data_IF_663944322482
#
_entry.id   IF_663944322482
#
_cell.length_a   1.000
_cell.length_b   1.000
_cell.length_c   1.000
_cell.angle_alpha   90.00
_cell.angle_beta   90.00
_cell.angle_gamma   90.00
#
_symmetry.space_group_name_H-M   'P 1'
#
loop_
_entity.id
_entity.type
_entity.pdbx_description
1 polymer ?
#
# COMPACT_ATOMS: atom_id res chain seq x y z
N UNK A 1 29.35 -38.91 -9.90
CA UNK A 1 29.71 -37.31 -9.89
C UNK A 1 28.80 -36.38 -9.43
N UNK A 2 28.84 -35.70 -8.21
CA UNK A 2 28.31 -34.35 -8.19
C UNK A 2 28.42 -33.39 -8.86
N UNK A 3 27.53 -32.37 -9.52
CA UNK A 3 27.74 -31.09 -9.75
C UNK A 3 26.38 -30.67 -9.31
N UNK A 4 26.54 -28.92 -8.53
CA UNK A 4 25.86 -28.68 -7.75
C UNK A 4 26.20 -27.33 -9.04
N UNK A 5 24.78 -26.60 -8.99
CA UNK A 5 25.12 -25.61 -10.17
C UNK A 5 23.73 -24.86 -9.34
N UNK A 6 23.83 -24.52 -8.50
CA UNK A 6 23.89 -22.63 -8.33
C UNK A 6 22.78 -21.98 -8.64
N UNK A 7 22.06 -21.10 -7.31
CA UNK A 7 20.70 -20.38 -7.75
C UNK A 7 21.22 -19.38 -8.50
N UNK A 8 19.60 -19.62 -9.41
CA UNK A 8 19.73 -17.98 -10.09
C UNK A 8 18.39 -17.31 -9.75
N UNK A 9 19.01 -16.03 -9.23
CA UNK A 9 18.90 -14.96 -8.85
C UNK A 9 18.31 -14.20 -9.72
N UNK A 10 16.83 -14.00 -10.06
CA UNK A 10 15.83 -13.37 -10.74
C UNK A 10 16.09 -11.85 -10.61
N UNK A 11 16.56 -11.33 -11.31
CA UNK A 11 16.34 -9.53 -11.45
C UNK A 11 15.36 -8.94 -11.35
N UNK A 12 15.16 -8.19 -10.61
CA UNK A 12 13.75 -7.33 -10.69
C UNK A 12 14.15 -5.85 -11.62
N UNK A 13 13.72 -6.07 -12.76
CA UNK A 13 13.29 -5.61 -13.72
C UNK A 13 12.35 -4.08 -13.50
N UNK A 14 12.83 -2.98 -12.80
CA UNK A 14 12.26 -1.70 -12.48
C UNK A 14 12.54 -0.53 -14.23
N UNK A 15 11.39 -0.65 -15.21
CA UNK A 15 11.74 0.13 -16.27
C UNK A 15 10.68 1.42 -15.72
N UNK A 16 10.65 2.25 -15.87
CA UNK A 16 9.77 3.17 -15.78
C UNK A 16 9.79 3.46 -17.23
N UNK A 17 8.84 3.99 -17.62
CA UNK A 17 7.86 4.75 -18.80
C UNK A 17 7.51 6.11 -18.51
N UNK A 18 8.13 7.43 -18.55
CA UNK A 18 7.13 8.33 -19.19
C UNK A 18 6.83 8.68 -20.47
N UNK A 19 6.04 9.67 -20.77
CA UNK A 19 4.91 10.84 -20.07
C UNK A 19 3.83 10.82 -20.76
N UNK A 20 2.91 10.77 -19.85
CA UNK A 20 1.48 11.37 -20.80
C UNK A 20 0.55 12.08 -19.37
N UNK A 21 1.63 13.14 -18.55
CA UNK A 21 1.40 13.29 -17.03
C UNK A 21 0.62 14.01 -16.38
N UNK A 22 -0.22 15.08 -17.01
CA UNK A 22 -1.13 16.29 -16.57
C UNK A 22 -2.66 15.88 -16.20
N UNK A 23 -3.42 14.99 -17.15
CA UNK A 23 -4.70 14.25 -16.63
C UNK A 23 -4.87 13.21 -16.51
N UNK A 24 -4.17 12.20 -17.29
CA UNK A 24 -3.95 11.03 -16.67
C UNK A 24 -3.22 10.44 -15.30
N UNK A 25 -2.22 11.60 -15.23
CA UNK A 25 -1.40 11.52 -14.24
C UNK A 25 -2.33 11.71 -12.48
N UNK A 26 -3.08 12.58 -12.19
CA UNK A 26 -4.49 12.95 -11.49
C UNK A 26 -5.24 11.46 -11.20
N UNK A 27 -5.92 11.08 -12.39
CA UNK A 27 -6.79 9.60 -12.18
C UNK A 27 -6.09 8.41 -11.79
N UNK A 28 -4.60 8.26 -12.05
CA UNK A 28 -3.34 7.48 -11.96
C UNK A 28 -3.12 6.81 -10.82
N UNK A 29 -2.76 8.07 -10.55
CA UNK A 29 -2.22 8.53 -8.70
C UNK A 29 -3.81 8.17 -7.79
N UNK A 30 -5.27 8.37 -8.42
CA UNK A 30 -6.23 8.26 -7.32
C UNK A 30 -6.47 7.11 -7.47
N UNK A 31 -6.48 6.25 -8.25
CA UNK A 31 -6.75 4.87 -8.96
C UNK A 31 -5.61 3.63 -8.12
N UNK A 32 -4.37 4.59 -7.86
CA UNK A 32 -3.61 3.98 -7.44
C UNK A 32 -3.53 3.97 -5.50
N UNK A 33 -4.24 5.45 -5.17
CA UNK A 33 -4.30 5.70 -3.58
C UNK A 33 -5.56 4.56 -3.33
N UNK A 34 -6.56 4.59 -4.02
CA UNK A 34 -7.62 3.87 -3.78
C UNK A 34 -7.03 1.99 -3.32
N UNK A 35 -6.69 1.95 -4.41
CA UNK A 35 -5.84 0.61 -3.89
C UNK A 35 -4.73 0.59 -3.11
N UNK A 36 -4.13 1.29 -2.68
CA UNK A 36 -2.92 1.02 -1.47
C UNK A 36 -3.89 1.27 -0.38
N UNK A 37 -5.05 2.22 -0.23
CA UNK A 37 -6.32 2.10 0.72
C UNK A 37 -6.66 0.77 1.25
N UNK A 38 -7.19 -0.06 -0.04
CA UNK A 38 -7.31 -1.37 0.00
C UNK A 38 -6.82 -2.40 0.26
N UNK A 39 -5.45 -1.99 -0.02
CA UNK A 39 -4.25 -3.44 0.44
C UNK A 39 -4.41 -3.10 1.72
N UNK A 40 -4.69 -1.60 2.42
CA UNK A 40 -3.94 -1.54 3.96
C UNK A 40 -5.40 -2.02 5.08
N UNK A 41 -6.68 -1.59 4.20
CA UNK A 41 -8.13 -2.70 4.21
C UNK A 41 -8.12 -3.89 4.94
N UNK A 42 -7.68 -4.55 3.55
CA UNK A 42 -7.15 -6.30 3.40
C UNK A 42 -6.51 -6.49 4.47
N UNK A 43 -5.09 -5.75 4.60
CA UNK A 43 -4.04 -6.04 6.11
C UNK A 43 -4.66 -6.26 6.95
N UNK A 44 -5.58 -4.56 7.60
CA UNK A 44 -6.33 -4.86 8.51
C UNK A 44 -7.10 -6.19 8.91
N UNK A 45 -7.88 -6.27 8.25
CA UNK A 45 -8.64 -7.43 8.29
C UNK A 45 -7.87 -8.87 8.62
N UNK A 46 -7.08 -9.06 7.72
CA UNK A 46 -5.79 -10.09 8.20
C UNK A 46 -5.50 -9.88 9.75
N UNK A 47 -4.97 -8.75 9.83
CA UNK A 47 -4.88 -8.90 11.39
C UNK A 47 -6.29 -8.73 12.14
N UNK A 48 -7.01 -9.35 11.93
CA UNK A 48 -8.52 -9.80 13.05
C UNK A 48 -8.98 -8.49 13.38
N UNK A 49 -9.12 -7.22 12.61
CA UNK A 49 -9.94 -5.90 12.67
C UNK A 49 -11.48 -6.38 12.30
N UNK A 50 -12.48 -5.63 13.05
CA UNK A 50 -13.80 -6.20 12.71
C UNK A 50 -14.11 -6.11 11.41
N UNK A 51 -14.89 -6.16 10.59
CA UNK A 51 -15.89 -5.68 9.37
C UNK A 51 -16.56 -4.45 9.67
N UNK A 52 -16.94 -4.45 10.91
CA UNK A 52 -17.56 -2.98 10.90
C UNK A 52 -16.51 -1.96 11.67
N UNK A 53 -15.40 -2.11 12.33
CA UNK A 53 -14.45 -1.38 12.40
C UNK A 53 -13.71 -0.71 10.79
N UNK A 54 -13.80 -1.54 10.18
CA UNK A 54 -12.82 -1.26 8.15
C UNK A 54 -14.00 -0.60 7.54
N UNK A 55 -15.61 -0.81 7.70
CA UNK A 55 -16.51 -0.42 6.92
C UNK A 55 -16.47 1.36 7.13
N UNK A 56 -16.28 1.93 7.76
CA UNK A 56 -16.31 3.41 8.34
C UNK A 56 -14.36 4.12 7.44
N UNK A 57 -13.86 3.00 6.56
CA UNK A 57 -12.87 3.94 6.03
C UNK A 57 -13.23 3.94 3.94
N UNK A 58 -14.00 4.46 4.03
CA UNK A 58 -13.92 4.79 2.52
C UNK A 58 -13.35 5.34 1.82
N UNK A 59 -12.36 3.81 0.64
CA UNK A 59 -11.21 4.17 0.04
C UNK A 59 -11.01 5.30 -0.84
N UNK A 60 -12.73 5.05 -1.71
CA UNK A 60 -12.78 6.11 -2.73
C UNK A 60 -12.72 7.84 -1.92
N UNK A 61 -13.57 7.93 -0.75
CA UNK A 61 -13.37 9.02 -0.24
C UNK A 61 -12.14 9.86 -0.10
N UNK A 62 -10.65 8.86 0.16
CA UNK A 62 -9.91 9.09 0.45
C UNK A 62 -8.40 9.22 -0.75
N UNK A 63 -8.82 8.65 -1.61
CA UNK A 63 -8.36 9.05 -3.08
C UNK A 63 -7.52 9.80 -3.50
N UNK A 64 -7.36 11.19 -2.31
CA UNK A 64 -6.70 12.65 -2.50
C UNK A 64 -5.34 12.53 -1.35
N UNK A 65 -5.49 11.26 -1.07
CA UNK A 65 -3.89 10.86 -0.24
C UNK A 65 -3.06 10.35 -1.21
N UNK A 66 -1.74 11.08 -1.39
CA UNK A 66 -0.59 9.99 -2.05
C UNK A 66 -0.47 8.59 -1.88
N UNK A 67 -0.52 8.27 -2.79
CA UNK A 67 0.40 6.95 -2.75
C UNK A 67 1.30 6.58 -1.71
N UNK A 68 2.17 7.59 -1.77
CA UNK A 68 3.04 7.77 -0.32
C UNK A 68 2.69 7.35 0.91
N UNK A 69 1.49 8.27 1.59
CA UNK A 69 0.53 7.80 2.46
C UNK A 69 0.38 6.71 2.86
N UNK A 70 -0.05 5.72 2.23
CA UNK A 70 -0.94 4.61 2.14
C UNK A 70 0.59 3.78 2.23
N UNK A 71 1.66 3.46 1.43
CA UNK A 71 3.13 2.97 1.74
C UNK A 71 3.31 2.91 3.09
N UNK A 72 3.62 3.89 3.61
CA UNK A 72 3.62 4.23 5.00
C UNK A 72 2.69 3.36 6.01
N UNK A 73 1.39 3.41 5.71
CA UNK A 73 0.25 2.84 6.40
C UNK A 73 0.68 1.34 6.42
N UNK A 74 0.58 1.26 5.63
CA UNK A 74 0.95 -0.35 5.15
C UNK A 74 2.28 -1.09 6.10
N UNK A 75 3.31 -0.50 5.86
CA UNK A 75 4.58 -0.63 6.12
C UNK A 75 4.14 -0.43 7.48
N UNK A 76 3.77 0.36 8.32
CA UNK A 76 3.89 0.63 10.07
C UNK A 76 2.58 -0.95 10.24
N UNK A 77 2.03 -1.27 9.48
CA UNK A 77 0.70 -2.28 10.16
C UNK A 77 1.83 -3.40 9.69
N UNK A 78 2.71 -3.73 8.65
CA UNK A 78 3.35 -4.61 8.44
C UNK A 78 4.53 -5.10 9.79
N UNK A 79 4.86 -4.23 10.21
CA UNK A 79 6.08 -4.09 11.04
C UNK A 79 5.46 -4.46 12.69
N UNK A 80 4.14 -3.68 12.74
CA UNK A 80 3.36 -4.56 13.90
C UNK A 80 2.02 -4.74 13.73
N UNK A 81 2.17 -6.58 13.40
CA UNK A 81 0.89 -6.77 13.38
C UNK A 81 -0.13 -6.81 14.44
N UNK A 82 0.03 -5.82 15.25
CA UNK A 82 -1.14 -5.36 16.46
C UNK A 82 -1.57 -3.88 16.34
N UNK A 83 -0.63 -3.51 15.31
CA UNK A 83 -1.14 -2.05 14.86
C UNK A 83 -2.25 -2.01 14.32
N UNK A 84 -3.32 -1.63 14.62
CA UNK A 84 -4.72 -0.99 14.03
C UNK A 84 -4.49 -0.04 12.73
N UNK A 85 -5.25 -0.21 11.51
CA UNK A 85 -4.94 0.21 10.49
C UNK A 85 -5.40 1.97 11.19
N UNK A 86 -6.69 2.36 11.74
CA UNK A 86 -6.79 4.10 12.24
C UNK A 86 -5.36 4.41 13.07
N UNK A 87 -4.96 4.18 13.37
CA UNK A 87 -3.71 4.18 14.71
C UNK A 87 -2.52 4.60 13.36
N UNK A 88 -2.51 3.13 12.61
CA UNK A 88 -0.97 3.38 11.64
C UNK A 88 -1.44 4.48 10.73
N UNK A 89 -2.97 5.09 10.05
CA UNK A 89 -3.08 6.36 9.49
C UNK A 89 -2.38 7.56 10.63
N UNK A 90 -3.32 7.37 11.38
CA UNK A 90 -2.76 8.59 12.66
C UNK A 90 -0.96 8.75 12.43
N UNK A 91 -0.46 7.64 12.69
CA UNK A 91 0.86 8.03 12.81
C UNK A 91 1.85 8.32 10.99
N UNK A 92 1.17 7.97 10.03
CA UNK A 92 1.52 8.51 9.14
C UNK A 92 1.24 9.96 8.23
N UNK A 93 -0.14 10.13 9.07
CA UNK A 93 -0.63 11.52 8.80
C UNK A 93 0.59 12.32 9.73
N UNK A 94 1.14 12.20 10.90
CA UNK A 94 1.94 13.10 11.59
C UNK A 94 3.36 13.10 10.81
N UNK A 95 3.25 12.52 9.28
CA UNK A 95 4.91 12.64 8.91
C UNK A 95 4.59 13.08 7.23
N UNK A 96 3.38 12.85 6.86
CA UNK A 96 2.84 13.68 5.61
C UNK A 96 2.81 15.03 5.21
#
# INVERSE_FOLDING_TARGET
MKIKILSSLIVVAAMATGSARAGMGTLAEEIWSENFCEQAVSLARQHGESPEQLNVVSCRLLNYYQPSYWQCVIDAMRVNSSLKLEAARQKCLAEY
#
